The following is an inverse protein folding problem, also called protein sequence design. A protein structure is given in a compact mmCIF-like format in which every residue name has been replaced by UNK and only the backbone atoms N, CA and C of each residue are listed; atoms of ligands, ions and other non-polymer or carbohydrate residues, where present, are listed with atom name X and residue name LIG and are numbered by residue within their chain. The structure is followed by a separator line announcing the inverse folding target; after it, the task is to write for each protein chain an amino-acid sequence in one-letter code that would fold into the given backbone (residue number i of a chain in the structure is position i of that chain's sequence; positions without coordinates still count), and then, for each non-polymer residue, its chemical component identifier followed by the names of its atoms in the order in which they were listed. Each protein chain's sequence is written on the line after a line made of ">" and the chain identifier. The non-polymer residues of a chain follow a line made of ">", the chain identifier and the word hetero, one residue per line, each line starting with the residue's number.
data_IF_361516452747
#
_entry.id   IF_361516452747
#
_cell.length_a   1.000
_cell.length_b   1.000
_cell.length_c   1.000
_cell.angle_alpha   90.00
_cell.angle_beta   90.00
_cell.angle_gamma   90.00
#
_symmetry.space_group_name_H-M   'P 1'
#
loop_
_entity.id
_entity.type
_entity.pdbx_description
1 polymer ?
#
# COMPACT_ATOMS: atom_id res chain seq x y z
N UNK A 1 22.41 -20.62 -13.33
CA UNK A 1 21.71 -19.36 -12.37
C UNK A 1 22.73 -20.18 -10.95
N UNK A 2 23.35 -18.76 -10.38
CA UNK A 2 23.96 -19.10 -9.33
C UNK A 2 22.71 -18.81 -8.39
N UNK A 3 22.79 -19.92 -7.28
CA UNK A 3 21.88 -19.97 -6.36
C UNK A 3 22.67 -19.06 -5.27
N UNK A 4 24.01 -18.21 -5.28
CA UNK A 4 24.07 -17.38 -4.13
C UNK A 4 23.58 -16.09 -4.65
N UNK A 5 22.97 -15.66 -5.59
CA UNK A 5 22.43 -14.72 -5.82
C UNK A 5 20.96 -14.76 -5.03
N UNK A 6 19.88 -15.80 -5.43
CA UNK A 6 18.46 -15.42 -4.67
C UNK A 6 18.68 -15.41 -3.34
N UNK A 7 19.77 -16.14 -2.76
CA UNK A 7 19.68 -16.38 -1.41
C UNK A 7 19.95 -14.72 -0.58
N UNK A 8 21.28 -14.25 -0.92
CA UNK A 8 21.00 -13.06 -0.67
C UNK A 8 20.42 -12.10 -1.15
N UNK A 9 18.93 -11.85 -2.11
CA UNK A 9 18.45 -11.39 -2.65
C UNK A 9 17.32 -11.52 -1.50
N UNK A 10 17.31 -12.52 -1.01
CA UNK A 10 16.19 -13.33 0.32
C UNK A 10 16.36 -12.66 1.37
N UNK A 11 17.40 -12.93 1.46
CA UNK A 11 18.12 -11.85 2.74
C UNK A 11 17.43 -10.75 2.77
N UNK A 12 18.32 -9.95 1.97
CA UNK A 12 18.02 -8.95 2.17
C UNK A 12 16.69 -8.02 1.91
N UNK A 13 15.54 -8.73 1.14
CA UNK A 13 14.31 -8.46 1.57
C UNK A 13 13.54 -8.78 2.74
N UNK A 14 14.05 -9.97 3.44
CA UNK A 14 13.87 -10.19 4.76
C UNK A 14 14.39 -9.26 5.75
N UNK A 15 15.48 -8.98 5.40
CA UNK A 15 15.66 -7.59 6.49
C UNK A 15 15.12 -6.14 6.44
N UNK A 16 14.88 -5.83 4.86
CA UNK A 16 14.30 -4.56 4.33
C UNK A 16 13.00 -4.75 4.95
N UNK A 17 12.49 -5.90 4.97
CA UNK A 17 10.93 -5.97 5.10
C UNK A 17 10.49 -5.87 6.69
N UNK A 18 11.02 -6.41 7.80
CA UNK A 18 11.38 -6.33 9.09
C UNK A 18 11.56 -5.11 9.49
N UNK A 19 13.05 -4.34 8.65
CA UNK A 19 13.32 -2.76 8.98
C UNK A 19 11.86 -2.09 8.74
N UNK A 20 11.00 -2.11 7.52
CA UNK A 20 9.86 -1.50 7.76
C UNK A 20 9.14 -1.55 8.43
N UNK A 21 8.63 -3.00 9.21
CA UNK A 21 7.81 -3.20 10.18
C UNK A 21 8.36 -2.54 11.48
N UNK A 22 9.81 -2.56 11.68
CA UNK A 22 10.41 -1.77 12.93
C UNK A 22 9.79 -0.21 12.78
N UNK A 23 10.03 0.30 11.79
CA UNK A 23 9.83 1.78 11.46
C UNK A 23 8.45 2.11 11.69
N UNK A 24 7.62 1.25 10.80
CA UNK A 24 6.68 1.30 10.97
C UNK A 24 5.50 0.79 12.34
N UNK A 25 6.08 0.22 13.25
CA UNK A 25 5.78 0.34 14.86
C UNK A 25 5.68 1.93 15.22
N UNK A 26 7.30 2.65 15.10
CA UNK A 26 7.62 3.45 15.71
C UNK A 26 6.69 5.16 14.93
N UNK A 27 6.21 4.60 13.98
CA UNK A 27 5.26 5.40 13.36
C UNK A 27 4.11 5.30 14.47
N UNK A 28 3.49 4.33 14.51
CA UNK A 28 2.65 4.07 15.55
C UNK A 28 2.55 4.66 16.71
N UNK A 29 3.93 4.26 17.65
CA UNK A 29 4.05 4.95 18.48
C UNK A 29 3.86 6.71 18.70
N UNK A 30 4.71 7.35 17.63
CA UNK A 30 4.70 8.86 17.39
C UNK A 30 2.66 9.02 17.57
N UNK A 31 2.53 8.35 16.36
CA UNK A 31 0.89 8.89 16.40
C UNK A 31 -0.02 8.76 17.41
N UNK A 32 0.47 7.45 18.17
CA UNK A 32 -0.08 7.21 19.60
C UNK A 32 0.17 8.28 21.06
N UNK A 33 0.97 8.71 20.29
CA UNK A 33 1.45 10.10 21.33
C UNK A 33 0.73 11.54 21.21
N UNK A 34 0.59 11.73 19.38
CA UNK A 34 0.79 12.94 19.42
C UNK A 34 -1.43 13.09 18.82
N UNK A 35 -2.01 11.93 19.17
CA UNK A 35 -3.29 12.23 18.73
C UNK A 35 -4.08 11.41 19.93
N UNK A 36 -5.34 12.13 20.35
CA UNK A 36 -6.17 11.63 21.32
C UNK A 36 -6.83 10.33 21.21
N UNK A 37 -6.83 9.64 22.24
CA UNK A 37 -7.48 8.18 22.23
C UNK A 37 -8.45 7.68 21.29
N UNK A 38 -9.51 9.19 20.90
CA UNK A 38 -10.66 8.44 20.13
C UNK A 38 -9.99 9.05 18.66
N UNK A 39 -9.39 9.79 18.40
CA UNK A 39 -8.68 10.10 16.88
C UNK A 39 -7.34 8.52 16.49
N UNK A 40 -6.90 8.71 16.93
CA UNK A 40 -6.14 7.12 17.12
C UNK A 40 -6.84 5.85 17.06
N UNK A 41 -8.24 5.45 17.38
CA UNK A 41 -9.02 4.80 17.01
C UNK A 41 -9.10 4.69 16.13
N UNK A 42 -9.84 5.99 15.61
CA UNK A 42 -9.97 6.34 14.16
C UNK A 42 -9.15 6.06 13.08
N UNK A 43 -7.94 6.71 13.06
CA UNK A 43 -6.63 6.47 12.29
C UNK A 43 -6.97 4.85 11.76
N UNK A 44 -6.84 4.20 12.98
CA UNK A 44 -6.72 2.55 13.29
C UNK A 44 -7.66 1.82 11.99
N UNK A 45 -8.87 2.51 12.31
CA UNK A 45 -9.77 1.70 11.71
C UNK A 45 -9.82 1.86 10.21
N UNK A 46 -9.53 3.54 9.93
CA UNK A 46 -9.20 4.15 8.41
C UNK A 46 -8.17 3.00 7.73
N UNK A 47 -6.98 2.98 8.63
CA UNK A 47 -6.14 2.22 8.14
C UNK A 47 -6.40 0.16 7.85
N UNK A 48 -7.09 0.04 8.35
CA UNK A 48 -7.66 -1.33 8.57
C UNK A 48 -9.12 -1.78 7.51
N UNK A 49 -10.01 -0.60 7.25
CA UNK A 49 -10.30 -0.29 6.08
C UNK A 49 -9.82 -0.93 4.50
N UNK A 50 -8.69 0.09 4.58
CA UNK A 50 -7.75 0.33 3.48
C UNK A 50 -7.36 -1.08 2.78
N UNK A 51 -6.65 -1.72 4.42
CA UNK A 51 -5.87 -2.69 4.13
C UNK A 51 -7.13 -4.07 3.68
N UNK A 52 -8.27 -3.83 4.05
CA UNK A 52 -9.18 -5.03 3.45
C UNK A 52 -9.95 -4.73 2.14
N UNK A 53 -9.92 -3.28 1.37
CA UNK A 53 -10.20 -3.01 0.15
C UNK A 53 -8.77 -3.50 -0.57
N UNK A 54 -7.56 -3.89 -0.36
CA UNK A 54 -6.25 -4.30 -0.53
C UNK A 54 -6.48 -5.94 -1.05
N UNK A 55 -7.06 -6.58 -0.05
CA UNK A 55 -7.12 -7.96 0.12
C UNK A 55 -7.63 -8.68 -1.59
N UNK A 56 -8.38 -8.29 -2.14
CA UNK A 56 -8.97 -8.86 -3.44
C UNK A 56 -7.56 -8.67 -4.18
N UNK A 57 -6.80 -7.51 -4.52
CA UNK A 57 -5.64 -7.20 -5.45
C UNK A 57 -4.61 -7.99 -5.34
N UNK A 58 -4.13 -8.18 -3.70
CA UNK A 58 -2.95 -9.57 -3.63
C UNK A 58 -3.24 -10.24 -4.29
N UNK A 59 -4.57 -11.06 -3.74
CA UNK A 59 -4.65 -12.00 -3.79
C UNK A 59 -4.72 -12.79 -5.57
N UNK A 60 -4.91 -11.44 -6.28
CA UNK A 60 -5.45 -11.93 -8.01
C UNK A 60 -4.10 -11.16 -8.31
N UNK A 61 -3.20 -10.30 -7.81
CA UNK A 61 -1.86 -10.33 -8.17
C UNK A 61 -0.83 -11.71 -8.09
N UNK A 62 -1.28 -12.55 -6.77
CA UNK A 62 -0.66 -13.43 -6.68
C UNK A 62 -0.78 -14.32 -7.31
N UNK A 63 -1.84 -14.61 -8.35
CA UNK A 63 -2.64 -15.46 -9.32
C UNK A 63 -1.88 -15.33 -10.65
N UNK A 64 -1.86 -13.90 -10.76
CA UNK A 64 -1.10 -13.46 -11.97
C UNK A 64 0.25 -13.83 -12.27
N UNK A 65 1.29 -13.31 -10.98
CA UNK A 65 2.80 -13.50 -10.75
C UNK A 65 3.03 -14.81 -11.21
N UNK A 66 1.96 -16.15 -11.04
CA UNK A 66 2.32 -17.32 -11.59
C UNK A 66 1.89 -17.46 -12.49
N UNK A 67 1.03 -16.87 -13.52
CA UNK A 67 0.43 -16.90 -15.00
C UNK A 67 1.59 -16.22 -15.84
N UNK A 68 1.97 -15.33 -15.41
CA UNK A 68 3.23 -14.54 -16.16
C UNK A 68 4.58 -15.48 -15.81
N UNK A 69 4.94 -16.03 -14.61
CA UNK A 69 5.90 -16.94 -14.73
C UNK A 69 5.66 -18.09 -15.79
N UNK A 70 4.67 -18.59 -15.86
CA UNK A 70 4.39 -20.07 -17.30
C UNK A 70 4.78 -19.29 -18.49
N UNK A 71 3.85 -18.04 -18.63
CA UNK A 71 3.91 -17.70 -19.83
C UNK A 71 5.52 -17.02 -20.45
N UNK A 72 6.66 -16.58 -19.21
CA UNK A 72 7.59 -16.39 -19.70
C UNK A 72 8.59 -17.59 -19.83
N UNK A 73 8.47 -18.72 -19.12
CA UNK A 73 8.69 -20.35 -19.20
C UNK A 73 8.70 -20.40 -20.38
N UNK A 74 7.10 -20.55 -21.19
CA UNK A 74 6.87 -20.35 -22.64
C UNK A 74 7.85 -19.70 -23.83
N UNK A 75 8.64 -18.66 -23.24
CA UNK A 75 9.11 -17.74 -24.42
C UNK A 75 8.21 -16.71 -24.72
N UNK A 76 7.04 -16.13 -23.95
CA UNK A 76 6.19 -15.45 -24.21
C UNK A 76 6.28 -14.26 -23.11
N UNK A 77 7.72 -13.83 -22.99
CA UNK A 77 7.69 -12.73 -22.29
C UNK A 77 7.55 -11.54 -21.98
N UNK A 78 7.19 -10.81 -23.95
CA UNK A 78 6.79 -10.07 -24.16
C UNK A 78 5.00 -9.58 -24.02
N UNK A 79 4.64 -11.11 -24.42
CA UNK A 79 3.39 -10.70 -24.27
C UNK A 79 2.89 -10.80 -22.87
N UNK A 80 3.49 -11.29 -21.61
CA UNK A 80 3.38 -11.24 -20.58
C UNK A 80 3.31 -9.61 -19.64
N UNK A 81 4.59 -9.16 -20.34
CA UNK A 81 4.46 -7.63 -20.31
C UNK A 81 3.52 -6.81 -20.51
N UNK A 82 3.14 -7.03 -21.75
CA UNK A 82 1.89 -6.43 -22.59
C UNK A 82 0.64 -6.28 -21.75
N UNK A 83 0.36 -7.59 -21.20
CA UNK A 83 -1.19 -7.76 -20.41
C UNK A 83 -0.85 -7.31 -19.23
N UNK A 84 0.19 -7.36 -18.65
CA UNK A 84 0.51 -6.79 -17.20
C UNK A 84 0.38 -5.34 -17.10
N UNK A 85 0.99 -4.91 -18.21
CA UNK A 85 0.76 -3.07 -18.69
C UNK A 85 -0.56 -2.68 -18.74
N UNK A 86 -1.38 -3.72 -19.67
CA UNK A 86 -2.90 -3.52 -19.22
C UNK A 86 -3.85 -3.10 -18.24
N UNK A 87 -3.53 -4.25 -17.81
CA UNK A 87 -4.04 -4.66 -16.54
C UNK A 87 -3.71 -3.36 -15.16
N UNK A 88 -2.32 -3.03 -15.05
CA UNK A 88 -2.26 -2.02 -14.31
C UNK A 88 -2.61 -0.94 -15.08
N UNK A 89 -3.30 -0.41 -16.07
CA UNK A 89 -4.06 0.71 -16.61
C UNK A 89 -5.37 0.54 -16.53
N UNK A 90 -6.13 -0.72 -16.97
CA UNK A 90 -7.46 -1.06 -15.98
C UNK A 90 -7.48 -0.97 -14.46
N UNK A 91 -6.45 -1.49 -13.82
CA UNK A 91 -6.73 -1.47 -12.24
C UNK A 91 -6.61 -0.13 -11.66
N UNK A 92 -6.03 0.77 -12.86
CA UNK A 92 -5.83 2.40 -12.41
C UNK A 92 -7.14 3.34 -12.54
N UNK A 93 -7.77 2.87 -14.18
CA UNK A 93 -8.48 3.08 -13.74
C UNK A 93 -9.99 2.67 -13.04
N UNK A 94 -10.12 1.64 -13.09
CA UNK A 94 -11.14 1.28 -12.12
C UNK A 94 -10.77 1.64 -10.27
N UNK A 95 -9.30 1.93 -10.04
CA UNK A 95 -9.26 2.02 -8.56
C UNK A 95 -9.74 3.71 -8.87
N UNK A 96 -9.22 4.75 -9.40
CA UNK A 96 -10.21 5.74 -9.41
C UNK A 96 -11.38 6.24 -9.91
N UNK A 97 -11.93 5.48 -10.61
CA UNK A 97 -13.97 5.22 -10.81
C UNK A 97 -13.96 4.42 -9.26
N UNK A 98 -13.70 3.84 -8.96
CA UNK A 98 -14.24 3.23 -7.48
C UNK A 98 -13.61 4.41 -6.19
N UNK A 99 -12.91 4.99 -6.17
CA UNK A 99 -12.54 6.75 -5.41
C UNK A 99 -13.41 7.28 -5.58
N UNK A 100 -13.55 7.11 -7.36
CA UNK A 100 -14.76 8.49 -7.24
C UNK A 100 -16.26 8.22 -6.77
N UNK A 101 -17.26 7.12 -6.23
CA UNK A 101 -17.81 6.84 -6.23
C UNK A 101 -17.73 6.68 -4.32
N UNK A 102 -16.50 6.77 -4.41
CA UNK A 102 -16.51 5.96 -2.88
C UNK A 102 -16.41 7.96 -2.63
N UNK A 103 -15.84 8.91 -2.79
CA UNK A 103 -15.94 10.30 -2.60
C UNK A 103 -17.43 10.48 -2.34
N UNK A 104 -18.37 10.42 -3.10
CA UNK A 104 -19.74 10.47 -3.31
C UNK A 104 -20.28 9.95 -2.45
N UNK A 105 -19.87 8.83 -1.50
CA UNK A 105 -20.15 8.27 -0.38
C UNK A 105 -19.74 8.24 0.77
N UNK A 106 -18.64 9.06 0.60
CA UNK A 106 -18.20 9.47 1.96
C UNK A 106 -18.89 10.16 3.62
N UNK A 107 -20.14 10.17 3.29
CA UNK A 107 -21.44 10.72 4.43
C UNK A 107 -21.90 9.22 4.92
N UNK A 108 -21.81 8.59 3.85
CA UNK A 108 -22.15 6.93 4.58
C UNK A 108 -21.03 6.00 5.27
N UNK A 109 -19.52 6.83 4.91
CA UNK A 109 -18.21 6.18 5.39
C UNK A 109 -18.23 7.14 6.77
N UNK A 110 -18.50 8.32 6.86
CA UNK A 110 -18.49 9.13 7.91
C UNK A 110 -19.46 8.70 9.00
N UNK A 111 -20.63 7.80 8.66
CA UNK A 111 -21.78 7.56 9.79
C UNK A 111 -21.22 6.21 10.11
N UNK A 112 -20.73 5.18 9.16
CA UNK A 112 -20.54 3.69 9.68
C UNK A 112 -19.02 3.77 10.55
N UNK A 113 -18.10 4.94 10.01
CA UNK A 113 -17.11 5.25 11.17
C UNK A 113 -17.29 5.99 12.24
N UNK A 114 -18.86 6.46 12.18
CA UNK A 114 -18.98 7.32 13.49
C UNK A 114 -17.73 8.53 13.73
N UNK A 115 -17.62 9.14 12.30
CA UNK A 115 -16.58 10.34 12.53
C UNK A 115 -17.15 11.67 11.83
N UNK A 116 -16.99 12.68 12.35
CA UNK A 116 -17.47 13.89 11.05
C UNK A 116 -16.25 14.24 10.55
N UNK A 117 -14.85 13.85 10.94
CA UNK A 117 -13.44 13.90 9.87
C UNK A 117 -13.37 13.48 8.34
N UNK A 118 -14.18 14.07 7.81
CA UNK A 118 -14.53 13.88 6.67
C UNK A 118 -13.25 14.09 5.53
N UNK A 119 -12.31 14.83 6.09
CA UNK A 119 -10.93 14.97 5.52
C UNK A 119 -10.23 13.65 5.59
N UNK A 120 -10.02 13.05 6.37
CA UNK A 120 -9.38 11.84 7.57
C UNK A 120 -10.20 10.49 6.45
N UNK A 121 -11.56 10.42 6.21
CA UNK A 121 -11.93 9.87 5.28
C UNK A 121 -11.67 9.51 3.85
N UNK A 122 -11.87 10.65 3.43
CA UNK A 122 -11.31 11.28 1.83
C UNK A 122 -9.53 10.84 1.75
N UNK A 123 -8.73 11.39 2.38
CA UNK A 123 -7.20 11.18 2.48
C UNK A 123 -7.17 9.62 2.56
N UNK A 124 -7.88 9.14 3.18
CA UNK A 124 -8.00 7.27 3.24
C UNK A 124 -8.81 6.31 1.92
N UNK A 125 -9.29 7.03 1.51
CA UNK A 125 -9.91 6.52 -0.12
C UNK A 125 -8.55 6.92 -0.40
N UNK A 126 -8.48 8.12 -0.98
CA UNK A 126 -7.67 8.10 -1.94
C UNK A 126 -6.23 7.06 -1.63
N UNK A 127 -5.70 7.33 -0.55
CA UNK A 127 -4.53 6.56 -0.42
C UNK A 127 -4.89 4.86 -0.77
N UNK A 128 -6.30 4.55 -0.58
CA UNK A 128 -6.68 3.20 -0.75
C UNK A 128 -6.46 2.71 -2.09
N UNK A 129 -7.13 3.76 -3.29
CA UNK A 129 -6.85 3.02 -4.50
C UNK A 129 -5.82 3.04 -5.28
N UNK A 130 -4.98 4.23 -4.55
CA UNK A 130 -3.43 4.13 -4.80
C UNK A 130 -2.64 2.90 -4.87
N UNK A 131 -3.00 2.21 -3.11
CA UNK A 131 -2.83 1.10 -1.96
C UNK A 131 -2.58 -0.14 -3.34
N UNK A 132 -4.12 0.12 -4.09
CA UNK A 132 -4.64 -1.03 -4.59
C UNK A 132 -3.71 -1.13 -5.98
N UNK A 133 -3.73 -0.28 -6.94
CA UNK A 133 -2.61 0.13 -7.55
C UNK A 133 -1.43 -1.12 -7.09
N UNK A 134 -0.90 -0.13 -6.41
CA UNK A 134 0.68 -0.73 -6.18
C UNK A 134 0.66 -2.41 -5.80
N UNK A 135 -0.78 -2.71 -4.84
CA UNK A 135 -0.73 -4.07 -4.49
C UNK A 135 -0.44 -5.32 -5.72
N UNK A 136 -1.37 -4.67 -6.82
CA UNK A 136 -0.86 -5.53 -8.05
C UNK A 136 0.46 -5.40 -8.61
N UNK A 137 1.08 -4.22 -8.47
CA UNK A 137 2.53 -3.86 -9.05
C UNK A 137 3.74 -4.83 -8.27
N UNK A 138 3.31 -4.82 -7.08
CA UNK A 138 4.48 -6.08 -6.41
C UNK A 138 4.57 -6.92 -6.74
N UNK A 139 3.69 -8.24 -6.88
CA UNK A 139 3.25 -9.23 -7.90
C UNK A 139 4.21 -9.31 -8.65
N UNK A 140 3.91 -8.44 -9.64
CA UNK A 140 4.72 -8.19 -10.59
C UNK A 140 6.22 -8.78 -10.64
N UNK A 141 6.71 -7.46 -9.95
CA UNK A 141 8.87 -7.14 -9.01
C UNK A 141 8.58 -8.12 -8.62
N UNK A 142 7.98 -8.91 -7.90
CA UNK A 142 8.07 -10.37 -7.48
C UNK A 142 8.66 -11.67 -8.43
N UNK A 143 7.74 -11.13 -9.73
CA UNK A 143 7.51 -12.53 -10.70
C UNK A 143 9.03 -12.05 -11.47
N UNK A 144 9.44 -10.81 -11.65
CA UNK A 144 10.34 -10.21 -11.77
C UNK A 144 11.76 -10.59 -11.22
N UNK A 145 11.37 -11.12 -9.91
CA UNK A 145 12.76 -11.20 -8.94
C UNK A 145 13.41 -9.88 -8.62
N UNK A 146 12.97 -8.88 -8.77
CA UNK A 146 13.27 -7.74 -8.47
C UNK A 146 13.38 -7.02 -6.61
N UNK A 147 13.12 -8.42 -5.87
CA UNK A 147 13.58 -8.62 -4.30
C UNK A 147 14.28 -7.56 -4.05
N UNK A 148 15.29 -6.75 -4.13
CA UNK A 148 15.92 -5.74 -3.81
C UNK A 148 15.56 -4.19 -4.27
N UNK A 149 14.83 -3.83 -4.93
CA UNK A 149 13.58 -2.73 -5.31
C UNK A 149 12.97 -3.25 -4.43
N UNK A 150 12.03 -4.26 -4.24
CA UNK A 150 10.88 -4.20 -2.91
C UNK A 150 11.04 -4.15 -1.91
N UNK A 151 12.37 -4.92 -1.49
CA UNK A 151 12.82 -4.26 0.43
C UNK A 151 13.33 -2.64 0.27
N UNK A 152 14.21 -2.26 -0.69
CA UNK A 152 14.16 -0.99 -0.69
C UNK A 152 12.76 0.11 -0.64
N UNK A 153 11.96 -0.49 -1.40
CA UNK A 153 10.76 0.38 -1.11
C UNK A 153 9.54 0.40 -0.32
N UNK A 154 10.57 -1.19 0.53
CA UNK A 154 9.06 -1.23 1.43
C UNK A 154 9.93 -0.01 2.72
N UNK A 155 11.23 -0.42 2.77
CA UNK A 155 11.75 0.51 3.86
C UNK A 155 11.81 1.97 3.50
N UNK A 156 12.04 2.66 2.53
CA UNK A 156 11.98 3.55 1.55
C UNK A 156 10.36 4.40 1.87
N UNK A 157 9.45 3.34 1.99
CA UNK A 157 7.92 4.23 2.22
C UNK A 157 7.47 4.21 3.83
N UNK A 158 8.17 3.17 4.21
CA UNK A 158 8.28 3.52 5.85
C UNK A 158 8.61 4.95 6.15
N UNK A 159 10.07 4.68 5.92
CA UNK A 159 10.74 5.87 6.40
C UNK A 159 9.86 7.35 5.76
N UNK A 160 9.29 7.32 4.94
CA UNK A 160 8.61 8.57 4.01
C UNK A 160 7.56 8.85 4.42
N UNK A 161 6.87 7.40 5.23
CA UNK A 161 5.57 7.80 6.02
C UNK A 161 6.07 8.19 7.22
N UNK A 162 6.95 7.43 7.95
CA UNK A 162 7.31 8.21 9.45
C UNK A 162 8.19 10.16 9.36
N UNK A 163 8.84 10.47 8.05
CA UNK A 163 9.13 11.59 8.28
C UNK A 163 8.03 12.61 7.76
N UNK A 164 6.62 12.11 7.19
CA UNK A 164 5.62 12.96 6.80
C UNK A 164 5.09 13.31 8.23
N UNK A 165 4.77 12.13 8.87
CA UNK A 165 4.41 11.85 10.08
C UNK A 165 4.82 13.04 11.37
N UNK A 166 6.28 12.86 11.03
CA UNK A 166 6.90 14.22 12.08
C UNK A 166 6.83 15.36 12.11
N UNK A 167 7.21 15.39 10.65
CA UNK A 167 6.53 16.98 9.71
C UNK A 167 5.48 17.19 10.00
N UNK A 168 3.92 16.43 9.93
CA UNK A 168 2.92 16.56 10.47
C UNK A 168 2.75 17.04 11.92
N UNK A 169 3.01 16.74 12.54
CA UNK A 169 2.93 16.95 14.04
C UNK A 169 3.68 18.04 14.78
N UNK A 170 4.78 18.26 13.71
CA UNK A 170 5.62 19.12 13.88
C UNK A 170 5.54 20.53 13.26
N UNK A 171 4.74 20.65 12.33
CA UNK A 171 4.85 21.74 11.30
C UNK A 171 2.92 22.68 12.01
N UNK A 172 2.04 22.12 13.02
CA UNK A 172 1.36 22.37 13.50
C UNK A 172 0.04 22.82 11.99
N UNK A 173 -0.10 21.76 11.32
CA UNK A 173 -1.24 21.92 10.62
C UNK A 173 -2.02 21.18 11.90
N UNK A 174 -3.24 21.77 12.37
CA UNK A 174 -4.29 21.29 12.98
C UNK A 174 -4.67 20.11 12.37
N UNK A 175 -4.46 18.86 13.65
CA UNK A 175 -4.52 17.37 13.12
C UNK A 175 -5.43 17.35 13.79
N UNK A 176 -6.05 18.07 15.03
CA UNK A 176 -7.43 18.14 15.65
C UNK A 176 -8.14 18.99 15.40
N UNK A 177 -9.26 18.72 14.11
CA UNK A 177 -9.91 19.61 14.26
C UNK A 177 -11.20 20.54 14.94
N UNK A 178 -10.15 21.11 15.81
CA UNK A 178 -10.83 21.79 17.36
C UNK A 178 -10.45 23.44 17.02
#
# INVERSE_FOLDING_TARGET
>A
MRARGLFSASLLLLALNNLGAAIGYVFQALMARALSVADFGLMNSLLAFGGLLALPAGIYGSLLQRQWAEKVNAGRAAEADLEWRALLVAASAAAAFGAAIALTLTPVFGWWLRTDNFTAVIVTILASACGMVFSLAIPLATARQWFSALGIGSAAGALLRLALAWLGVHLAVPLSGA
#
